data_IF_971807117414
#
_entry.id   IF_971807117414
#
_cell.length_a   1.000
_cell.length_b   1.000
_cell.length_c   1.000
_cell.angle_alpha   90.00
_cell.angle_beta   90.00
_cell.angle_gamma   90.00
#
_symmetry.space_group_name_H-M   'P 1'
#
loop_
_entity.id
_entity.type
_entity.pdbx_description
1 polymer ?
#
# COMPACT_ATOMS: atom_id res chain seq x y z
N UNK A 1 0.99 -15.84 -35.52
CA UNK A 1 1.37 -15.37 -36.51
C UNK A 1 2.51 -16.29 -36.65
N UNK A 2 3.32 -16.43 -38.22
CA UNK A 2 4.61 -17.54 -38.56
C UNK A 2 6.00 -17.06 -38.62
N UNK A 3 6.91 -17.53 -38.43
CA UNK A 3 7.91 -17.15 -37.79
C UNK A 3 8.28 -15.81 -39.22
N UNK A 4 8.42 -15.65 -40.45
CA UNK A 4 8.20 -15.00 -41.49
C UNK A 4 7.13 -13.54 -41.06
N UNK A 5 6.60 -13.92 -40.46
CA UNK A 5 5.22 -12.97 -39.68
C UNK A 5 6.20 -11.97 -39.12
N UNK A 6 6.24 -12.23 -37.91
CA UNK A 6 6.89 -11.59 -36.87
C UNK A 6 8.46 -10.92 -37.75
N UNK A 7 8.85 -11.50 -37.88
CA UNK A 7 10.30 -10.68 -38.49
C UNK A 7 10.05 -9.53 -39.39
N UNK A 8 8.64 -9.76 -40.07
CA UNK A 8 8.58 -8.78 -40.89
C UNK A 8 7.58 -7.68 -39.87
N UNK A 9 7.16 -7.54 -39.05
CA UNK A 9 6.62 -7.03 -37.89
C UNK A 9 7.60 -6.44 -37.12
N UNK A 10 8.98 -7.06 -36.93
CA UNK A 10 9.95 -6.29 -36.37
C UNK A 10 10.46 -5.28 -37.21
N UNK A 11 10.54 -5.56 -38.49
CA UNK A 11 11.42 -4.72 -39.35
C UNK A 11 10.36 -3.28 -39.39
N UNK A 12 9.26 -3.54 -39.51
CA UNK A 12 7.89 -2.51 -39.72
C UNK A 12 8.21 -1.84 -38.25
N UNK A 13 8.69 -2.00 -36.87
CA UNK A 13 8.42 -1.37 -36.46
C UNK A 13 7.31 -1.37 -35.21
N UNK A 14 6.28 -2.15 -36.09
CA UNK A 14 5.20 -2.32 -35.01
C UNK A 14 5.26 -3.85 -34.24
N UNK A 15 6.11 -4.46 -34.05
CA UNK A 15 6.77 -5.08 -32.70
C UNK A 15 7.76 -5.00 -32.34
N UNK A 16 8.57 -4.98 -31.01
CA UNK A 16 9.66 -4.84 -30.42
C UNK A 16 10.29 -5.79 -30.11
N UNK A 17 11.42 -6.74 -30.09
CA UNK A 17 12.27 -7.72 -29.69
C UNK A 17 12.78 -7.70 -27.97
N UNK A 18 11.92 -8.23 -27.17
CA UNK A 18 12.59 -8.20 -25.59
C UNK A 18 13.16 -8.93 -25.14
N UNK A 19 13.21 -9.89 -25.95
CA UNK A 19 13.99 -11.47 -25.50
C UNK A 19 13.86 -12.43 -27.20
N UNK A 20 14.81 -13.35 -26.49
CA UNK A 20 14.43 -14.63 -27.89
C UNK A 20 12.96 -14.83 -27.38
N UNK A 21 11.97 -15.44 -28.70
CA UNK A 21 10.96 -15.61 -28.19
C UNK A 21 9.91 -14.73 -27.34
N UNK A 22 10.36 -13.75 -27.31
CA UNK A 22 9.54 -13.03 -26.64
C UNK A 22 9.14 -11.31 -27.30
N UNK A 23 8.33 -11.06 -27.38
CA UNK A 23 7.59 -9.39 -28.75
C UNK A 23 7.01 -8.51 -27.82
N UNK A 24 6.75 -7.63 -28.32
CA UNK A 24 5.70 -6.44 -27.57
C UNK A 24 5.78 -5.56 -28.71
N UNK A 25 4.33 -4.91 -28.46
CA UNK A 25 4.06 -3.85 -29.47
C UNK A 25 4.36 -2.71 -29.01
N UNK A 26 4.66 -0.92 -29.69
CA UNK A 26 5.53 0.01 -28.64
C UNK A 26 4.55 0.41 -27.60
N UNK A 27 3.68 0.62 -27.81
CA UNK A 27 2.81 1.04 -26.72
C UNK A 27 2.73 -0.12 -25.18
N UNK A 28 3.15 -1.20 -25.47
CA UNK A 28 3.44 -2.13 -24.06
C UNK A 28 3.45 -1.12 -22.89
N UNK A 29 2.76 -1.61 -22.06
CA UNK A 29 3.42 -0.72 -20.21
C UNK A 29 5.05 -1.19 -20.61
N UNK A 30 5.62 -0.17 -20.13
CA UNK A 30 7.10 0.21 -19.64
C UNK A 30 7.99 -0.90 -18.95
N UNK A 31 7.00 -1.03 -17.77
CA UNK A 31 7.60 -2.22 -16.68
C UNK A 31 7.06 -3.30 -17.33
N UNK A 32 6.20 -4.03 -17.50
CA UNK A 32 5.98 -5.29 -17.94
C UNK A 32 6.54 -5.45 -19.36
N UNK A 33 7.35 -4.59 -20.30
CA UNK A 33 8.63 -5.06 -21.33
C UNK A 33 9.77 -5.13 -20.13
N UNK A 34 9.88 -4.62 -19.17
CA UNK A 34 11.04 -4.02 -18.69
C UNK A 34 11.29 -5.53 -17.85
N UNK A 35 10.58 -6.22 -16.93
CA UNK A 35 10.32 -7.59 -16.50
C UNK A 35 10.81 -8.63 -17.35
N UNK A 36 9.62 -8.69 -18.68
CA UNK A 36 10.48 -9.50 -19.66
C UNK A 36 11.40 -9.36 -20.29
N UNK A 37 12.29 -8.27 -20.57
CA UNK A 37 13.67 -8.16 -20.68
C UNK A 37 14.61 -8.65 -19.65
N UNK A 38 14.21 -8.27 -18.92
CA UNK A 38 14.64 -9.45 -17.11
C UNK A 38 14.73 -10.57 -17.32
N UNK A 39 13.47 -11.32 -17.88
CA UNK A 39 13.54 -12.63 -17.50
C UNK A 39 12.28 -13.02 -17.14
N UNK A 40 11.63 -12.51 -16.30
CA UNK A 40 10.38 -12.66 -15.59
C UNK A 40 9.06 -12.49 -16.07
N UNK A 41 8.10 -12.16 -14.76
CA UNK A 41 7.28 -11.74 -14.84
C UNK A 41 7.59 -10.66 -13.67
N UNK A 42 6.39 -9.51 -13.83
CA UNK A 42 6.47 -8.41 -12.88
C UNK A 42 5.93 -8.74 -11.90
N UNK A 43 6.22 -8.53 -10.64
CA UNK A 43 5.90 -8.87 -8.68
C UNK A 43 6.42 -8.03 -8.31
N UNK A 44 6.00 -8.58 -7.05
CA UNK A 44 6.12 -8.10 -5.85
C UNK A 44 5.36 -6.60 -5.43
N UNK A 45 5.86 -5.94 -5.30
CA UNK A 45 5.27 -3.97 -4.92
C UNK A 45 5.18 -3.81 -6.59
N UNK A 46 6.02 -4.10 -7.28
CA UNK A 46 5.75 -3.64 -9.04
C UNK A 46 4.40 -3.61 -9.67
N UNK A 47 4.09 -5.60 -9.25
CA UNK A 47 2.88 -6.21 -10.00
C UNK A 47 1.56 -5.20 -8.97
N UNK A 48 1.94 -5.16 -7.57
CA UNK A 48 0.44 -4.72 -6.70
C UNK A 48 0.56 -3.26 -7.09
N UNK A 49 1.47 -2.63 -7.52
CA UNK A 49 1.60 -1.21 -7.92
C UNK A 49 0.16 -1.04 -9.49
N UNK A 50 1.40 -2.17 -10.03
CA UNK A 50 0.11 -1.90 -11.56
C UNK A 50 -1.23 -2.63 -11.25
N UNK A 51 -1.47 -3.08 -10.16
CA UNK A 51 -3.59 -3.69 -10.00
C UNK A 51 -3.92 -2.48 -9.11
N UNK A 52 -3.31 -1.88 -9.05
CA UNK A 52 -3.56 0.03 -8.33
C UNK A 52 -3.54 -0.55 -6.86
N UNK A 53 -3.21 -1.06 -6.05
CA UNK A 53 -2.29 -1.47 -4.87
C UNK A 53 -1.42 0.26 -4.43
N UNK A 54 -1.92 0.38 -3.20
CA UNK A 54 -1.47 1.84 -2.64
C UNK A 54 0.13 1.03 -2.08
N UNK A 55 1.21 1.74 -2.55
CA UNK A 55 2.74 1.32 -2.01
C UNK A 55 3.42 2.26 -1.85
N UNK A 56 4.01 2.43 -0.81
CA UNK A 56 5.26 2.99 -0.56
C UNK A 56 6.47 3.08 -1.47
N UNK A 57 7.24 2.29 -1.69
CA UNK A 57 8.34 2.13 -2.86
C UNK A 57 7.78 2.07 -3.95
N UNK A 58 8.57 2.89 -4.82
CA UNK A 58 8.09 3.14 -6.34
C UNK A 58 9.01 2.66 -7.52
N UNK A 59 10.47 3.19 -6.74
CA UNK A 59 11.47 3.23 -7.74
C UNK A 59 12.28 2.02 -8.18
N UNK A 60 12.24 0.98 -7.61
CA UNK A 60 12.40 -0.32 -7.96
C UNK A 60 11.50 -1.26 -8.75
N UNK A 61 11.85 -2.05 -9.87
CA UNK A 61 11.24 -3.00 -10.68
C UNK A 61 12.19 -4.13 -9.71
N UNK A 62 10.89 -5.04 -9.21
CA UNK A 62 10.85 -6.39 -8.53
C UNK A 62 9.83 -7.35 -10.09
N UNK A 63 11.20 -8.18 -10.43
CA UNK A 63 10.59 -9.63 -11.35
C UNK A 63 10.89 -10.60 -10.34
N UNK A 64 10.00 -11.43 -10.93
CA UNK A 64 10.11 -13.04 -10.13
C UNK A 64 10.30 -14.08 -11.67
N UNK A 65 11.57 -14.33 -11.52
CA UNK A 65 12.10 -15.44 -12.27
C UNK A 65 12.67 -16.78 -12.03
N UNK A 66 12.10 -17.95 -13.30
CA UNK A 66 12.40 -18.90 -12.92
C UNK A 66 13.71 -19.57 -12.70
N UNK A 67 13.95 -20.33 -11.61
CA UNK A 67 16.06 -21.00 -11.29
C UNK A 67 16.35 -21.59 -13.16
N UNK A 68 17.59 -21.80 -13.11
CA UNK A 68 17.82 -21.64 -14.34
C UNK A 68 17.48 -21.05 -15.40
N UNK A 69 16.47 -20.17 -15.14
CA UNK A 69 16.73 -18.61 -16.68
C UNK A 69 18.16 -17.47 -16.33
N UNK A 70 18.57 -16.98 -17.24
CA UNK A 70 19.77 -16.05 -16.70
C UNK A 70 18.99 -14.83 -16.62
N UNK A 71 19.06 -13.95 -15.58
CA UNK A 71 18.35 -12.74 -15.21
C UNK A 71 19.29 -11.37 -15.76
N UNK A 72 18.40 -10.29 -16.15
CA UNK A 72 19.08 -9.38 -16.46
C UNK A 72 19.18 -8.58 -15.26
N UNK A 73 19.99 -7.47 -15.31
CA UNK A 73 20.18 -6.80 -14.03
C UNK A 73 19.67 -5.52 -13.66
N UNK A 74 19.23 -4.53 -12.82
CA UNK A 74 19.08 -3.59 -12.94
C UNK A 74 17.34 -3.32 -12.51
N UNK A 75 17.00 -4.86 -11.36
CA UNK A 75 15.97 -5.23 -10.89
C UNK A 75 16.24 -6.49 -10.12
N UNK A 76 15.16 -6.02 -8.87
CA UNK A 76 15.07 -7.31 -7.62
C UNK A 76 14.68 -8.30 -8.18
N UNK A 77 15.31 -9.31 -8.02
CA UNK A 77 14.92 -10.58 -9.10
C UNK A 77 14.61 -11.48 -7.22
N UNK A 78 13.01 -12.23 -7.66
CA UNK A 78 12.85 -12.88 -6.91
C UNK A 78 12.54 -14.52 -7.49
N UNK A 79 13.39 -15.77 -7.00
CA UNK A 79 13.61 -16.84 -7.77
C UNK A 79 12.37 -17.63 -7.36
N UNK A 80 11.63 -18.64 -8.65
CA UNK A 80 11.14 -19.77 -8.38
C UNK A 80 10.83 -20.70 -9.16
N UNK A 81 9.97 -21.69 -8.65
CA UNK A 81 10.79 -22.67 -9.46
C UNK A 81 9.89 -22.55 -10.85
N UNK A 82 9.83 -23.07 -12.27
CA UNK A 82 9.89 -22.72 -13.50
C UNK A 82 8.28 -22.80 -14.10
N UNK A 83 7.41 -23.80 -13.00
CA UNK A 83 6.38 -24.16 -12.94
C UNK A 83 5.53 -23.55 -12.52
N UNK A 84 5.75 -22.78 -11.71
CA UNK A 84 4.84 -21.39 -10.89
C UNK A 84 5.14 -19.78 -11.70
N UNK A 85 5.73 -20.28 -12.76
CA UNK A 85 5.99 -19.12 -13.92
C UNK A 85 4.67 -19.28 -14.88
N UNK A 86 3.74 -18.55 -14.73
CA UNK A 86 2.40 -18.34 -15.93
C UNK A 86 3.63 -17.79 -17.51
N UNK A 87 3.14 -17.56 -18.30
CA UNK A 87 3.72 -17.30 -19.48
C UNK A 87 2.93 -15.61 -19.75
N UNK A 88 2.41 -15.46 -18.87
CA UNK A 88 2.26 -14.00 -18.72
C UNK A 88 2.99 -13.19 -17.76
N UNK A 89 3.58 -11.67 -18.61
CA UNK A 89 4.70 -11.03 -17.97
C UNK A 89 4.14 -10.29 -16.99
N UNK A 90 3.32 -10.73 -15.75
CA UNK A 90 2.27 -10.06 -14.73
C UNK A 90 1.81 -11.00 -13.94
N UNK A 91 2.09 -10.91 -12.53
CA UNK A 91 1.72 -11.69 -11.53
C UNK A 91 0.72 -11.65 -11.15
N UNK A 92 -0.21 -12.22 -11.30
CA UNK A 92 -1.77 -11.58 -10.61
C UNK A 92 -1.46 -11.42 -8.70
N UNK A 93 -2.38 -11.13 -8.00
CA UNK A 93 -2.18 -10.07 -6.76
C UNK A 93 -1.89 -10.86 -5.98
N UNK A 94 -2.88 -12.16 -5.84
CA UNK A 94 -2.19 -13.00 -4.84
C UNK A 94 -0.79 -13.32 -4.63
N UNK A 95 -0.22 -13.89 -5.92
CA UNK A 95 0.72 -14.27 -6.17
C UNK A 95 1.89 -13.25 -5.55
N UNK A 96 1.96 -11.97 -6.24
CA UNK A 96 2.22 -10.97 -5.66
C UNK A 96 2.69 -10.44 -4.45
N UNK A 97 1.37 -10.89 -3.59
CA UNK A 97 1.62 -10.52 -2.26
C UNK A 97 2.60 -11.48 -1.33
N UNK A 98 2.01 -12.53 -1.86
CA UNK A 98 3.51 -13.40 -1.14
C UNK A 98 4.54 -13.63 -1.58
N UNK A 99 4.97 -13.08 -2.48
CA UNK A 99 6.40 -12.12 -2.50
C UNK A 99 6.69 -10.85 -2.08
N UNK A 100 5.63 -10.39 -1.96
CA UNK A 100 5.58 -8.52 -1.55
C UNK A 100 5.88 -8.92 0.33
N UNK A 101 5.40 -10.40 0.92
CA UNK A 101 5.54 -10.12 2.14
C UNK A 101 6.87 -11.27 2.86
N UNK A 102 7.30 -11.49 1.35
CA UNK A 102 8.76 -11.60 1.84
C UNK A 102 9.98 -10.95 1.47
N UNK A 103 9.67 -10.09 0.90
CA UNK A 103 10.65 -8.95 0.17
C UNK A 103 10.66 -7.68 0.91
N UNK A 104 9.66 -6.83 1.57
CA UNK A 104 9.02 -5.91 1.28
C UNK A 104 9.42 -5.35 3.07
N UNK A 105 9.85 -4.34 3.91
CA UNK A 105 9.81 -4.26 5.18
C UNK A 105 8.52 -3.83 5.61
N UNK A 106 8.54 -4.71 7.07
CA UNK A 106 7.17 -5.34 7.50
C UNK A 106 6.02 -4.05 7.54
N UNK A 107 6.39 -2.89 7.40
CA UNK A 107 5.49 -2.12 7.33
C UNK A 107 4.71 -1.92 6.26
N UNK A 108 5.36 -1.70 5.23
CA UNK A 108 5.35 -1.73 3.61
C UNK A 108 4.58 -3.25 3.39
N UNK A 109 4.86 -4.44 3.71
CA UNK A 109 3.58 -5.34 3.37
C UNK A 109 2.47 -5.25 4.18
N UNK A 110 2.54 -4.54 5.08
CA UNK A 110 1.35 -4.89 5.95
C UNK A 110 0.45 -3.24 4.77
N UNK A 111 1.47 -1.98 4.36
CA UNK A 111 0.17 -1.35 3.74
C UNK A 111 -0.07 -1.91 2.33
N UNK A 112 0.39 -3.32 1.43
CA UNK A 112 -0.28 -3.42 0.37
C UNK A 112 -1.04 -5.01 0.71
N UNK A 113 -0.51 -5.09 2.27
CA UNK A 113 -1.94 -6.09 2.83
C UNK A 113 -3.23 -5.22 3.02
N UNK A 114 -3.15 -4.56 3.52
CA UNK A 114 -4.35 -3.50 4.17
C UNK A 114 -5.33 -2.75 2.51
N UNK A 115 -4.38 -2.62 1.47
CA UNK A 115 -4.82 -1.77 0.47
C UNK A 115 -5.14 -3.04 -0.04
N UNK A 116 -4.95 -3.86 -0.33
CA UNK A 116 -5.59 -5.28 -1.67
C UNK A 116 -6.74 -5.56 -1.19
N UNK A 117 -7.36 -5.50 0.67
CA UNK A 117 -8.19 -6.17 0.94
C UNK A 117 -9.05 -4.73 1.13
N UNK A 118 -8.59 -3.61 1.53
CA UNK A 118 -9.85 -2.55 1.51
C UNK A 118 -10.07 -2.30 -0.34
N UNK A 119 -9.16 -1.65 -1.29
CA UNK A 119 -9.87 -1.94 -2.68
C UNK A 119 -10.36 -2.88 -3.26
N UNK A 120 -10.85 -4.23 -2.50
CA UNK A 120 -11.31 -5.45 -2.97
C UNK A 120 -10.66 -5.56 -4.08
N UNK A 121 -9.25 -5.15 -4.35
CA UNK A 121 -8.63 -6.25 -5.84
C UNK A 121 -8.50 -7.92 -4.86
N UNK A 122 -8.68 -7.96 -3.73
CA UNK A 122 -8.77 -9.87 -3.37
C UNK A 122 -9.60 -9.34 -2.00
N UNK A 123 -10.53 -10.31 -2.28
CA UNK A 123 -11.24 -10.45 -0.96
C UNK A 123 -10.38 -10.64 0.47
N UNK A 124 -10.84 -10.47 1.59
CA UNK A 124 -9.86 -10.27 2.60
C UNK A 124 -9.76 -11.71 3.11
N UNK A 125 -10.61 -12.98 2.62
CA UNK A 125 -10.20 -14.34 3.23
C UNK A 125 -9.15 -14.24 2.30
N UNK A 126 -8.83 -13.80 1.19
CA UNK A 126 -7.51 -14.33 0.02
C UNK A 126 -6.12 -13.58 0.66
N UNK A 127 -6.20 -12.59 0.95
CA UNK A 127 -5.12 -11.83 1.88
C UNK A 127 -4.48 -12.56 2.73
N UNK A 128 -6.03 -13.18 4.03
CA UNK A 128 -5.07 -13.86 4.98
C UNK A 128 -4.97 -15.31 4.88
N UNK A 129 -5.04 -15.61 3.69
CA UNK A 129 -4.60 -17.20 3.58
C UNK A 129 -3.52 -16.82 3.11
N UNK A 130 -3.25 -16.01 2.08
CA UNK A 130 -1.95 -15.63 1.86
C UNK A 130 -1.36 -15.11 2.53
N UNK A 131 -1.38 -14.16 4.34
CA UNK A 131 -0.67 -14.45 5.10
C UNK A 131 0.03 -15.32 5.83
N UNK A 132 -1.45 -16.39 6.32
CA UNK A 132 -0.95 -17.35 6.78
C UNK A 132 -0.42 -18.47 5.84
N UNK A 133 0.70 -18.28 4.85
CA UNK A 133 1.29 -19.14 4.52
C UNK A 133 3.02 -19.20 5.12
N UNK A 134 3.13 -18.04 5.98
CA UNK A 134 4.54 -18.14 6.06
C UNK A 134 4.47 -17.23 7.59
N UNK A 135 5.77 -17.27 8.27
CA UNK A 135 5.46 -16.99 9.79
C UNK A 135 5.65 -14.95 9.63
N UNK A 136 6.45 -14.82 8.56
CA UNK A 136 6.25 -12.93 8.73
C UNK A 136 4.90 -12.87 8.12
N UNK A 137 4.48 -13.26 7.63
CA UNK A 137 3.13 -12.76 6.57
C UNK A 137 2.05 -13.30 7.75
N UNK A 138 2.07 -14.28 9.05
CA UNK A 138 1.55 -14.38 10.00
C UNK A 138 1.34 -13.15 11.35
N UNK A 139 2.50 -12.24 11.06
CA UNK A 139 2.60 -11.62 11.73
C UNK A 139 2.43 -10.23 10.80
N UNK A 140 2.26 -10.39 9.74
CA UNK A 140 1.10 -9.06 8.74
C UNK A 140 -0.26 -9.23 9.36
N UNK A 141 -0.71 -10.57 9.24
CA UNK A 141 -2.35 -10.63 9.62
C UNK A 141 -2.02 -10.41 11.00
N UNK A 142 -1.79 -10.23 12.07
CA UNK A 142 -1.93 -9.62 13.10
C UNK A 142 -1.74 -8.47 13.62
N UNK A 143 -1.58 -7.86 12.63
CA UNK A 143 -1.99 -6.23 12.11
C UNK A 143 -2.59 -5.48 11.45
N UNK A 144 -3.25 -6.87 10.81
CA UNK A 144 -3.89 -6.21 9.21
C UNK A 144 -5.36 -5.35 9.67
N UNK A 145 -5.78 -4.79 8.99
CA UNK A 145 -6.44 -3.65 9.00
C UNK A 145 -7.39 -3.13 7.93
N UNK A 146 -8.53 -4.02 7.04
CA UNK A 146 -8.79 -3.87 6.07
C UNK A 146 -9.33 -2.42 5.48
N UNK A 147 -10.04 -1.63 7.24
CA UNK A 147 -10.59 -0.59 6.68
C UNK A 147 -9.72 0.71 6.85
N UNK A 148 -8.07 0.52 6.57
CA UNK A 148 -7.22 1.53 6.22
C UNK A 148 -7.32 2.22 4.85
N UNK A 149 -7.70 3.28 4.09
CA UNK A 149 -8.24 3.51 3.36
C UNK A 149 -6.61 4.18 2.27
N UNK A 150 -5.90 4.67 3.06
CA UNK A 150 -4.56 5.20 2.55
C UNK A 150 -3.70 4.17 3.13
N UNK A 151 -2.21 3.91 2.30
CA UNK A 151 -1.33 3.40 3.62
C UNK A 151 -0.52 4.59 4.63
N UNK A 152 -0.95 5.49 4.19
CA UNK A 152 -0.38 6.81 5.34
C UNK A 152 -1.37 6.48 6.65
N UNK A 153 -2.69 6.34 6.46
CA UNK A 153 -3.46 5.38 8.26
C UNK A 153 -3.03 4.31 8.37
N UNK A 154 -2.52 3.45 7.77
CA UNK A 154 -1.82 2.14 8.24
C UNK A 154 -0.27 2.51 8.76
N UNK A 155 0.66 2.90 8.06
CA UNK A 155 1.56 4.21 8.86
C UNK A 155 1.42 4.10 10.07
N UNK A 156 0.35 5.35 10.26
CA UNK A 156 0.57 6.20 11.56
C UNK A 156 -0.27 5.60 12.67
N UNK A 157 -1.24 4.30 12.55
CA UNK A 157 -1.79 3.56 13.14
C UNK A 157 -1.17 1.93 13.25
N UNK A 158 0.54 1.62 12.88
CA UNK A 158 1.41 0.56 12.98
C UNK A 158 1.91 1.27 13.89
N UNK A 159 2.29 2.95 13.77
CA UNK A 159 3.87 3.53 14.68
C UNK A 159 2.59 3.95 16.08
N UNK A 160 1.35 4.34 16.11
CA UNK A 160 1.01 4.88 17.30
C UNK A 160 0.78 3.75 17.96
N UNK A 161 -0.04 2.52 17.64
CA UNK A 161 0.22 1.05 17.87
C UNK A 161 1.42 0.25 18.58
N UNK A 162 2.11 0.96 18.05
CA UNK A 162 3.66 0.43 19.07
C UNK A 162 3.90 0.72 19.81
N UNK A 163 3.77 2.55 20.35
CA UNK A 163 3.19 2.99 21.52
C UNK A 163 2.36 2.74 22.47
N UNK A 164 1.62 1.55 22.30
CA UNK A 164 0.50 0.72 23.35
C UNK A 164 -0.63 1.82 23.13
N UNK A 165 -0.95 2.93 21.77
CA UNK A 165 -2.28 3.84 22.22
C UNK A 165 -3.06 2.92 21.54
N UNK A 166 -4.23 3.31 22.45
CA UNK A 166 -5.21 2.68 21.71
C UNK A 166 -5.81 4.11 20.27
N UNK A 167 -5.91 3.11 19.18
CA UNK A 167 -7.05 3.81 18.02
C UNK A 167 -7.72 3.09 17.15
N UNK A 168 -8.84 3.76 17.12
CA UNK A 168 -9.95 3.21 15.87
C UNK A 168 -10.00 3.91 14.36
N UNK A 169 -9.74 3.11 13.52
CA UNK A 169 -9.90 4.17 12.11
C UNK A 169 -11.07 3.82 11.63
N UNK A 170 -11.33 4.50 10.88
CA UNK A 170 -12.34 5.25 10.04
C UNK A 170 -13.56 4.90 10.92
N UNK A 171 -13.58 5.41 12.17
CA UNK A 171 -14.58 6.24 13.05
C UNK A 171 -15.73 7.11 12.25
N UNK A 172 -17.00 6.52 12.37
CA UNK A 172 -17.77 7.63 12.12
C UNK A 172 -18.80 8.52 13.29
N UNK A 173 -18.55 10.10 12.94
CA UNK A 173 -18.87 11.26 13.80
C UNK A 173 -20.26 11.10 13.14
N UNK A 174 -21.58 10.92 13.84
CA UNK A 174 -22.71 11.27 13.90
C UNK A 174 -22.86 13.08 13.45
N UNK A 175 -23.11 13.09 11.85
CA UNK A 175 -23.76 14.36 11.80
C UNK A 175 -22.43 15.25 11.09
N UNK A 176 -21.44 14.72 11.25
CA UNK A 176 -19.65 15.05 10.70
C UNK A 176 -18.89 14.49 9.85
N UNK A 177 -19.59 13.07 10.14
CA UNK A 177 -18.87 11.95 8.84
C UNK A 177 -17.85 11.62 9.52
N UNK A 178 -17.26 10.18 8.78
CA UNK A 178 -16.05 9.77 9.06
C UNK A 178 -14.55 10.17 9.33
N UNK A 179 -13.78 10.14 10.16
CA UNK A 179 -12.33 10.33 10.24
C UNK A 179 -11.53 9.21 10.01
N UNK A 180 -10.65 9.67 9.57
CA UNK A 180 -9.70 8.53 9.20
C UNK A 180 -9.22 7.88 10.81
N UNK A 181 -8.28 8.59 11.76
CA UNK A 181 -8.25 7.94 12.97
C UNK A 181 -8.62 8.11 14.20
N UNK A 182 -9.45 7.58 15.24
CA UNK A 182 -9.74 8.00 16.27
C UNK A 182 -8.60 7.76 17.72
N UNK A 183 -8.05 8.39 18.50
CA UNK A 183 -7.28 8.05 19.35
C UNK A 183 -8.35 8.37 20.85
N UNK A 184 -8.04 7.57 21.73
CA UNK A 184 -8.86 7.24 22.73
C UNK A 184 -10.29 7.15 22.38
N UNK A 185 -10.90 8.93 22.56
CA UNK A 185 -12.37 8.88 22.97
C UNK A 185 -12.97 10.20 22.49
N UNK A 186 -11.83 10.95 21.76
CA UNK A 186 -11.97 12.58 21.13
C UNK A 186 -10.84 13.00 20.41
N UNK A 187 -9.64 12.31 20.40
CA UNK A 187 -8.48 12.51 19.75
C UNK A 187 -8.80 12.80 18.27
N UNK A 188 -8.88 12.85 17.53
CA UNK A 188 -8.72 12.77 15.63
C UNK A 188 -7.72 13.14 15.39
N UNK A 189 -7.29 12.23 14.29
CA UNK A 189 -6.04 12.50 13.54
C UNK A 189 -6.50 12.48 12.27
N UNK A 190 -6.69 13.77 11.06
CA UNK A 190 -6.54 13.14 9.89
C UNK A 190 -5.65 13.05 8.81
N UNK A 191 -5.31 12.84 8.28
CA UNK A 191 -3.94 12.68 7.40
C UNK A 191 -3.97 12.98 6.13
N UNK A 192 -3.51 14.05 5.78
CA UNK A 192 -3.75 14.85 4.53
C UNK A 192 -3.25 14.08 3.27
N UNK A 193 -3.51 13.40 2.15
CA UNK A 193 -2.65 13.04 1.15
C UNK A 193 -1.83 14.08 0.49
N UNK A 194 -1.12 13.14 -0.84
CA UNK A 194 -0.04 14.13 -1.55
C UNK A 194 -0.85 15.13 -2.54
N UNK A 195 -1.77 15.08 -3.10
CA UNK A 195 -2.86 15.64 -3.90
C UNK A 195 -3.49 16.69 -3.10
N UNK A 196 -3.16 17.83 -2.52
CA UNK A 196 -4.31 19.13 -2.46
C UNK A 196 -4.97 19.49 -3.55
N UNK A 197 -5.89 18.69 -3.16
CA UNK A 197 -7.49 19.65 -3.95
C UNK A 197 -8.12 19.56 -2.78
N UNK A 198 -8.11 20.42 -1.63
CA UNK A 198 -9.06 20.48 -0.63
C UNK A 198 -10.02 21.71 -0.63
N UNK A 199 -11.09 21.76 -0.99
CA UNK A 199 -12.00 22.82 -0.62
C UNK A 199 -11.20 23.36 1.29
N UNK A 200 -10.50 24.23 1.14
CA UNK A 200 -9.98 24.84 2.64
C UNK A 200 -11.14 25.16 3.73
N UNK A 201 -12.11 25.59 3.02
CA UNK A 201 -13.02 26.46 3.60
C UNK A 201 -13.78 25.07 4.30
N UNK A 202 -14.65 24.39 3.53
CA UNK A 202 -14.72 22.80 4.00
C UNK A 202 -14.36 22.11 5.18
N UNK A 203 -12.61 21.75 4.82
CA UNK A 203 -11.95 21.21 6.10
C UNK A 203 -12.12 22.17 7.27
N UNK A 204 -11.82 23.87 7.05
CA UNK A 204 -11.90 24.27 8.52
C UNK A 204 -13.34 24.29 9.31
N UNK A 205 -14.38 24.06 8.22
CA UNK A 205 -15.84 24.25 8.69
C UNK A 205 -16.28 22.48 9.68
N UNK A 206 -15.53 21.85 9.20
CA UNK A 206 -15.56 20.47 9.81
C UNK A 206 -14.45 20.50 10.42
N UNK A 207 -13.62 20.77 10.85
CA UNK A 207 -12.67 20.44 12.29
C UNK A 207 -13.43 21.40 13.12
N UNK A 208 -14.24 22.29 12.87
CA UNK A 208 -15.08 23.60 14.21
C UNK A 208 -16.05 22.55 14.22
N UNK A 209 -16.75 21.70 13.26
CA UNK A 209 -17.96 20.86 13.61
C UNK A 209 -17.09 19.50 14.86
N UNK A 210 -16.55 19.21 14.25
CA UNK A 210 -15.52 18.36 15.19
C UNK A 210 -15.32 18.68 17.20
N UNK A 211 -14.71 20.28 16.88
CA UNK A 211 -14.80 20.54 18.18
C UNK A 211 -15.85 21.08 18.81
N UNK A 212 -16.97 21.47 18.32
CA UNK A 212 -18.16 21.57 18.90
C UNK A 212 -19.09 20.71 19.49
N UNK A 213 -18.30 19.52 18.54
CA UNK A 213 -18.90 17.77 19.42
C UNK A 213 -17.88 17.35 20.22
N UNK A 214 -16.98 18.13 20.79
CA UNK A 214 -15.88 17.70 21.87
C UNK A 214 -15.04 16.94 21.22
N UNK A 215 -14.73 16.76 20.27
CA UNK A 215 -13.57 16.29 19.49
C UNK A 215 -12.45 17.18 19.56
N UNK A 216 -10.95 16.64 19.44
CA UNK A 216 -9.96 17.49 19.42
C UNK A 216 -9.31 16.77 17.56
N UNK A 217 -9.48 18.02 16.33
CA UNK A 217 -8.94 17.48 15.81
C UNK A 217 -7.74 18.07 15.32
N UNK A 218 -6.12 16.90 14.87
CA UNK A 218 -4.94 17.09 14.02
C UNK A 218 -4.54 16.33 13.00
N UNK A 219 -4.34 17.93 12.17
CA UNK A 219 -4.40 17.15 10.77
C UNK A 219 -2.68 16.54 10.59
N UNK A 220 -2.76 15.77 9.87
CA UNK A 220 -0.92 16.00 9.19
C UNK A 220 -1.05 15.27 8.09
N UNK A 221 -0.19 16.37 7.29
CA UNK A 221 0.37 16.34 5.75
C UNK A 221 1.04 15.10 5.72
N UNK A 222 1.04 14.60 4.50
CA UNK A 222 1.82 13.25 3.72
C UNK A 222 3.53 13.74 4.26
N UNK A 223 3.81 15.02 3.92
CA UNK A 223 5.47 15.33 4.15
C UNK A 223 5.84 15.13 5.44
N UNK A 224 4.48 15.78 6.71
CA UNK A 224 4.55 15.39 8.20
C UNK A 224 4.97 13.64 8.65
N UNK A 225 3.87 13.39 7.82
CA UNK A 225 4.34 11.46 7.90
C UNK A 225 5.23 10.86 7.20
N UNK A 226 5.90 11.70 6.67
CA UNK A 226 6.86 10.56 5.99
C UNK A 226 8.40 10.91 6.62
N UNK A 227 8.34 12.55 6.44
CA UNK A 227 9.63 12.97 6.49
C UNK A 227 9.77 13.56 7.83
N UNK A 228 8.82 13.90 9.42
CA UNK A 228 8.60 14.43 10.26
C UNK A 228 8.06 13.62 11.19
N UNK A 229 7.63 12.32 11.09
CA UNK A 229 7.13 11.49 12.17
C UNK A 229 7.26 11.63 13.49
N UNK A 230 9.02 11.15 14.04
CA UNK A 230 9.58 11.73 15.27
C UNK A 230 8.74 12.86 15.92
N UNK A 231 8.68 13.82 15.44
CA UNK A 231 7.94 14.98 16.20
C UNK A 231 6.57 15.26 15.83
N UNK A 232 5.95 14.55 15.02
CA UNK A 232 4.31 14.25 14.80
C UNK A 232 4.10 13.55 15.83
N UNK A 233 5.00 12.19 16.40
CA UNK A 233 4.29 11.10 17.16
C UNK A 233 4.59 11.90 18.25
N UNK A 234 5.74 12.45 18.56
CA UNK A 234 5.96 13.37 20.11
C UNK A 234 4.83 14.36 20.34
N UNK A 235 4.32 15.02 19.65
CA UNK A 235 3.63 16.02 19.94
C UNK A 235 1.98 15.24 20.09
N UNK A 236 1.74 13.61 19.55
CA UNK A 236 0.59 13.35 19.64
C UNK A 236 0.60 12.57 20.66
N UNK A 237 1.84 11.78 21.43
CA UNK A 237 2.27 11.28 22.81
C UNK A 237 1.93 11.70 23.59
N UNK A 238 2.54 13.69 23.28
CA UNK A 238 2.18 14.63 24.37
C UNK A 238 0.16 14.66 24.97
N UNK A 239 -0.64 14.99 24.07
CA UNK A 239 -1.76 14.75 23.89
C UNK A 239 -2.10 13.33 24.66
N UNK A 240 -1.52 12.43 24.27
CA UNK A 240 -2.12 11.34 25.14
C UNK A 240 -1.54 11.47 26.59
N UNK A 241 -0.55 11.71 26.94
CA UNK A 241 -0.01 11.96 27.65
C UNK A 241 -1.01 13.08 28.85
N UNK A 242 -1.01 13.74 28.42
CA UNK A 242 -1.94 14.72 29.32
C UNK A 242 -3.75 14.46 29.12
N UNK A 243 -3.92 13.50 28.64
CA UNK A 243 -5.70 12.79 29.14
C UNK A 243 -6.25 13.37 27.71
N UNK A 244 -5.98 14.34 26.99
CA UNK A 244 -6.82 14.82 26.10
C UNK A 244 -7.41 14.16 25.06
N UNK A 245 -7.22 12.89 25.04
CA UNK A 245 -7.74 12.29 24.18
C UNK A 245 -9.03 11.48 24.95
N UNK A 246 -9.03 11.77 26.35
CA UNK A 246 -10.00 11.16 27.02
C UNK A 246 -11.42 11.89 26.80
N UNK A 247 -12.49 11.67 26.94
CA UNK A 247 -13.42 12.50 27.50
C UNK A 247 -13.45 12.32 28.83
N UNK A 248 -13.69 13.87 29.46
CA UNK A 248 -13.58 13.64 30.76
C UNK A 248 -15.11 13.37 31.00
N UNK A 249 -15.17 12.84 32.34
CA UNK A 249 -16.68 12.58 32.76
C UNK A 249 -17.49 14.36 32.79
N UNK A 250 -18.30 14.12 32.52
CA UNK A 250 -19.45 15.05 32.44
C UNK A 250 -19.48 14.80 34.37
N UNK A 251 -19.14 16.04 34.74
CA UNK A 251 -19.35 16.28 36.27
C UNK A 251 -20.62 15.96 36.86
N UNK A 252 -21.76 15.29 37.24
CA UNK A 252 -22.45 15.32 36.93
C UNK A 252 -23.28 16.26 38.35
N UNK A 253 -23.54 17.04 38.05
CA UNK A 253 -24.28 18.50 39.12
C UNK A 253 -25.71 18.57 39.18
#
# INVERSE_FOLDING_TARGET
MGHRGIAAAVRAGTLLRLRRGRYCTPDAPHELAAAVRVGGALSCVSALRHHGVWVLERDELHVRVARGVAAGAGATVHWCDQQRLTHAPLDDPETALGVAIGCLPFRSAVVVADSLANRRILPVQTVEAVCMRTPRGRRVLGVLEPRSESGLETLARLALRSRRVRIRPQVEIPGIGRVDLLIGDRLVLELDGETFHQDFDRDRARDRALILAGYLPVRVSYRQLMRDWGEVERQLLELVRRGEHLRRPLAMV
#
